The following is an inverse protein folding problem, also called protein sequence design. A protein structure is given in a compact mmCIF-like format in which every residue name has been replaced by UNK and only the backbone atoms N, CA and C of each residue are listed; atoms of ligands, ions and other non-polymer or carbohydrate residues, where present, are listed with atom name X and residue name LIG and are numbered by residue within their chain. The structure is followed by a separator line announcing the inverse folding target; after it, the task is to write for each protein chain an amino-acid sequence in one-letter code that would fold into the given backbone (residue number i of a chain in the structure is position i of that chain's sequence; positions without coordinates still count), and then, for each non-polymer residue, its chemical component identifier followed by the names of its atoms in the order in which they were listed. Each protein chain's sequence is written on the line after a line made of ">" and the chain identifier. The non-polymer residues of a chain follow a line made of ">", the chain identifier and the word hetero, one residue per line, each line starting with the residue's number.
data_IF_115696513877
#
_entry.id   IF_115696513877
#
_cell.length_a   1.000
_cell.length_b   1.000
_cell.length_c   1.000
_cell.angle_alpha   90.00
_cell.angle_beta   90.00
_cell.angle_gamma   90.00
#
_symmetry.space_group_name_H-M   'P 1'
#
loop_
_entity.id
_entity.type
_entity.pdbx_description
1 polymer ?
#
# COMPACT_ATOMS: atom_id res chain seq x y z
N UNK A 1 -25.03 2.27 3.17
CA UNK A 1 -24.17 2.01 2.11
C UNK A 1 -23.26 1.07 2.31
N UNK A 2 -23.26 -0.06 2.19
CA UNK A 2 -22.48 -1.20 2.78
C UNK A 2 -21.26 -1.50 2.08
N UNK A 3 -20.04 -0.83 2.16
CA UNK A 3 -19.28 -0.66 1.84
C UNK A 3 -18.07 -2.34 1.16
N UNK A 4 -18.71 -3.16 2.53
CA UNK A 4 -18.29 -4.64 2.35
C UNK A 4 -18.51 -5.90 1.82
N UNK A 5 -19.59 -5.20 1.12
CA UNK A 5 -20.46 -5.54 0.10
C UNK A 5 -20.01 -6.37 -1.44
N UNK A 6 -19.39 -5.31 -1.88
CA UNK A 6 -18.79 -5.52 -3.50
C UNK A 6 -17.76 -6.35 -3.14
N UNK A 7 -17.91 -6.70 -4.61
CA UNK A 7 -16.82 -8.06 -4.94
C UNK A 7 -15.47 -8.27 -4.66
N UNK A 8 -14.83 -9.00 -3.96
CA UNK A 8 -13.83 -9.31 -3.49
C UNK A 8 -12.69 -8.67 -4.37
N UNK A 9 -12.82 -9.18 -5.93
CA UNK A 9 -11.78 -8.43 -6.96
C UNK A 9 -11.90 -7.39 -6.55
N UNK A 10 -13.05 -6.49 -6.74
CA UNK A 10 -12.71 -4.94 -6.74
C UNK A 10 -12.30 -4.08 -5.33
N UNK A 11 -12.93 -5.41 -4.11
CA UNK A 11 -11.45 -5.13 -2.54
C UNK A 11 -10.46 -5.13 -2.70
N UNK A 12 -9.85 -6.24 -3.64
CA UNK A 12 -8.63 -6.67 -3.87
C UNK A 12 -8.07 -5.20 -4.66
N UNK A 13 -8.63 -4.67 -6.01
CA UNK A 13 -8.17 -3.96 -6.95
C UNK A 13 -7.84 -2.21 -6.13
N UNK A 14 -8.79 -2.07 -5.99
CA UNK A 14 -8.83 -0.81 -4.68
C UNK A 14 -7.53 -0.96 -3.67
N UNK A 15 -7.11 -2.21 -2.53
CA UNK A 15 -5.97 -2.55 -1.92
C UNK A 15 -4.75 -2.01 -2.83
N UNK A 16 -5.09 -2.61 -4.00
CA UNK A 16 -3.59 -2.35 -4.68
C UNK A 16 -3.19 -1.32 -5.28
N UNK A 17 -4.09 -0.29 -5.28
CA UNK A 17 -4.38 0.95 -5.71
C UNK A 17 -3.82 2.06 -4.74
N UNK A 18 -4.44 1.29 -3.54
CA UNK A 18 -3.93 2.42 -2.39
C UNK A 18 -2.54 2.39 -2.09
N UNK A 19 -2.06 0.63 -2.29
CA UNK A 19 -0.67 0.30 -2.11
C UNK A 19 0.50 0.88 -2.83
N UNK A 20 0.16 0.81 -4.24
CA UNK A 20 0.83 1.71 -5.04
C UNK A 20 0.99 3.25 -4.96
N UNK A 21 -0.12 3.65 -4.90
CA UNK A 21 -0.41 4.88 -4.55
C UNK A 21 0.82 5.52 -3.24
N UNK A 22 0.69 5.10 -2.26
CA UNK A 22 1.54 5.02 -0.61
C UNK A 22 3.17 4.62 -1.77
N UNK A 23 2.98 4.07 -2.62
CA UNK A 23 4.85 3.40 -2.54
C UNK A 23 5.38 4.64 -3.22
N UNK A 24 4.51 5.16 -4.27
CA UNK A 24 5.04 6.29 -5.06
C UNK A 24 4.85 7.57 -4.55
N UNK A 25 4.15 7.42 -3.31
CA UNK A 25 4.18 9.02 -2.35
C UNK A 25 5.47 9.00 -1.60
N UNK A 26 5.65 7.53 -1.20
CA UNK A 26 6.85 7.54 -0.55
C UNK A 26 7.80 7.99 -1.77
N UNK A 27 8.33 7.38 -2.86
CA UNK A 27 9.31 7.72 -3.89
C UNK A 27 9.66 8.82 -3.68
N UNK A 28 8.20 9.74 -4.24
CA UNK A 28 9.01 10.98 -4.59
C UNK A 28 9.82 11.98 -3.62
N UNK A 29 9.07 11.87 -2.37
CA UNK A 29 10.22 12.12 -1.47
C UNK A 29 11.73 12.02 -1.10
N UNK A 30 11.74 10.68 -1.24
CA UNK A 30 12.86 10.43 -1.77
C UNK A 30 14.45 10.47 -2.99
N UNK A 31 13.41 10.56 -3.87
CA UNK A 31 13.83 11.55 -5.15
C UNK A 31 14.14 12.73 -4.93
N UNK A 32 13.73 13.30 -4.59
CA UNK A 32 13.61 14.74 -3.83
C UNK A 32 14.55 14.79 -3.38
N UNK A 33 14.96 13.93 -2.08
CA UNK A 33 16.04 14.18 -1.26
C UNK A 33 17.44 13.89 -1.97
N UNK A 34 17.20 13.17 -3.05
CA UNK A 34 18.50 12.86 -3.79
C UNK A 34 19.01 14.09 -4.84
N UNK A 35 17.75 14.70 -5.40
CA UNK A 35 18.40 15.41 -6.56
C UNK A 35 17.90 17.06 -6.29
N UNK A 36 17.58 17.05 -4.98
CA UNK A 36 17.34 18.50 -4.48
C UNK A 36 16.45 19.64 -4.91
N UNK A 37 15.31 19.42 -5.75
CA UNK A 37 14.24 20.13 -6.54
C UNK A 37 13.74 21.10 -6.03
N UNK A 38 13.22 20.61 -4.85
CA UNK A 38 12.51 21.31 -4.04
C UNK A 38 12.56 21.07 -1.94
N UNK A 39 12.96 22.96 -1.87
CA UNK A 39 13.14 22.81 -0.42
C UNK A 39 11.66 22.85 0.35
N UNK A 40 11.22 21.70 0.40
CA UNK A 40 10.37 21.11 1.39
C UNK A 40 10.26 20.43 2.05
N UNK A 41 9.60 20.68 3.29
CA UNK A 41 9.39 19.73 4.65
C UNK A 41 8.67 18.71 3.97
N UNK A 42 9.74 17.32 3.49
CA UNK A 42 8.77 16.02 2.92
C UNK A 42 8.17 15.07 3.72
N UNK A 43 8.98 15.40 4.99
CA UNK A 43 8.35 14.34 6.55
C UNK A 43 7.20 14.07 6.22
N UNK A 44 6.14 14.98 6.34
CA UNK A 44 4.75 14.81 6.36
C UNK A 44 4.09 13.45 5.11
N UNK A 45 4.81 14.61 3.74
CA UNK A 45 4.34 13.35 2.34
C UNK A 45 5.08 11.53 2.97
N UNK A 46 5.81 11.79 3.51
CA UNK A 46 6.36 10.12 3.78
C UNK A 46 5.97 9.67 4.99
N UNK A 47 4.88 10.29 5.79
CA UNK A 47 3.81 9.65 6.89
C UNK A 47 3.06 9.24 6.49
N UNK A 48 2.33 10.07 5.34
CA UNK A 48 1.36 9.39 4.70
C UNK A 48 1.18 8.48 3.63
N UNK A 49 2.43 8.56 2.83
CA UNK A 49 2.64 7.42 1.97
C UNK A 49 2.74 5.94 2.74
N UNK A 50 3.17 5.90 4.31
CA UNK A 50 3.44 4.61 4.87
C UNK A 50 2.29 4.81 5.73
N UNK A 51 1.64 6.08 6.15
CA UNK A 51 -0.08 5.07 6.15
C UNK A 51 -0.98 4.64 5.48
N UNK A 52 -0.84 5.24 4.07
CA UNK A 52 -1.66 4.66 2.90
C UNK A 52 -0.88 3.25 2.95
N UNK A 53 -0.02 2.90 2.86
CA UNK A 53 0.64 0.92 2.84
C UNK A 53 0.17 0.80 3.69
N UNK A 54 0.03 1.02 4.96
CA UNK A 54 -0.78 0.39 6.11
C UNK A 54 -2.00 -0.16 6.18
N UNK A 55 -2.88 0.82 5.31
CA UNK A 55 -4.01 1.06 4.89
C UNK A 55 -4.52 -0.05 3.85
N UNK A 56 -3.09 -0.50 2.78
CA UNK A 56 -3.48 -1.22 1.65
C UNK A 56 -3.23 -2.70 2.46
N UNK A 57 -1.95 -2.81 3.48
CA UNK A 57 -2.04 -3.93 4.11
C UNK A 57 -2.89 -4.45 4.45
N UNK A 58 -4.01 -3.52 6.02
CA UNK A 58 -4.59 -4.52 6.76
C UNK A 58 -5.94 -4.75 6.00
N UNK A 59 -6.09 -4.32 3.93
CA UNK A 59 -6.90 -4.56 3.76
C UNK A 59 -6.84 -5.88 3.17
N UNK A 60 -5.36 -6.10 2.70
CA UNK A 60 -5.42 -7.25 1.98
C UNK A 60 -5.18 -8.18 2.93
N UNK A 61 -4.59 -8.06 3.81
CA UNK A 61 -4.94 -8.80 5.50
C UNK A 61 -6.45 -9.32 5.57
N UNK A 62 -7.38 -8.48 5.44
CA UNK A 62 -8.88 -8.78 5.88
C UNK A 62 -8.96 -9.70 4.75
N UNK A 63 -8.41 -9.25 3.68
CA UNK A 63 -9.27 -9.98 2.30
C UNK A 63 -8.69 -11.57 2.42
N UNK A 64 -7.41 -11.93 2.78
CA UNK A 64 -6.55 -13.47 2.98
C UNK A 64 -7.95 -13.70 4.27
N UNK A 65 -8.01 -13.23 5.23
CA UNK A 65 -9.14 -13.76 6.55
C UNK A 65 -10.33 -14.54 6.26
N UNK A 66 -11.23 -13.53 5.05
CA UNK A 66 -12.10 -14.39 4.28
C UNK A 66 -12.26 -15.63 4.28
N UNK A 67 -13.30 -16.25 4.52
CA UNK A 67 -12.99 -17.79 4.66
C UNK A 67 -13.85 -18.27 2.74
N UNK A 68 -14.58 -17.73 2.32
CA UNK A 68 -15.69 -17.84 0.96
C UNK A 68 -14.63 -17.12 -0.12
N UNK A 69 -13.42 -16.98 -0.48
CA UNK A 69 -12.29 -16.24 -1.61
C UNK A 69 -11.86 -17.43 -2.34
N UNK A 70 -11.94 -16.73 -4.05
CA UNK A 70 -11.75 -17.69 -5.08
C UNK A 70 -9.85 -17.80 -4.80
N UNK A 71 -9.31 -18.77 -4.91
CA UNK A 71 -7.85 -19.43 -5.01
C UNK A 71 -7.20 -18.17 -5.58
N UNK A 72 -7.40 -18.05 -7.11
CA UNK A 72 -6.70 -16.86 -7.78
C UNK A 72 -6.87 -15.25 -6.90
N UNK A 73 -7.79 -14.51 -6.54
CA UNK A 73 -7.61 -14.04 -5.28
C UNK A 73 -6.83 -14.09 -4.04
N UNK A 74 -7.04 -15.12 -3.38
CA UNK A 74 -5.96 -15.74 -1.99
C UNK A 74 -4.76 -15.47 -2.86
N UNK A 75 -4.05 -15.89 -4.46
CA UNK A 75 -3.20 -15.53 -4.39
C UNK A 75 -2.14 -14.33 -4.63
N UNK A 76 -3.35 -13.02 -5.19
CA UNK A 76 -3.19 -11.38 -5.53
C UNK A 76 -2.83 -11.01 -4.21
N UNK A 77 -3.63 -11.49 -3.08
CA UNK A 77 -3.80 -10.77 -2.35
C UNK A 77 -2.12 -11.46 -1.06
N UNK A 78 -1.72 -12.57 -1.44
CA UNK A 78 -0.57 -12.81 -0.84
C UNK A 78 0.49 -12.10 -1.34
N UNK A 79 0.83 -11.84 -2.75
CA UNK A 79 1.77 -11.09 -3.36
C UNK A 79 1.45 -9.63 -3.17
N UNK A 80 0.90 -9.27 -3.10
CA UNK A 80 0.58 -7.80 -2.73
C UNK A 80 1.22 -7.21 -1.65
N UNK A 81 0.83 -8.53 -0.40
CA UNK A 81 1.61 -8.34 0.78
C UNK A 81 2.90 -8.28 1.18
N UNK A 82 3.13 -9.40 0.04
CA UNK A 82 4.60 -9.20 0.27
C UNK A 82 5.61 -8.44 -0.74
N UNK A 83 4.70 -7.85 -1.62
CA UNK A 83 4.87 -6.63 -2.32
C UNK A 83 4.84 -4.92 -0.94
N UNK A 84 3.72 -5.03 -0.42
CA UNK A 84 3.66 -4.17 0.21
C UNK A 84 4.24 -4.09 1.79
N UNK A 85 5.17 -5.63 2.03
CA UNK A 85 5.66 -5.43 3.17
C UNK A 85 7.23 -4.84 3.21
N UNK A 86 7.62 -5.62 2.06
CA UNK A 86 8.75 -5.20 1.50
C UNK A 86 8.96 -4.05 1.31
N UNK A 87 8.28 -3.38 0.78
CA UNK A 87 8.22 -1.67 0.36
C UNK A 87 8.28 -1.18 1.93
N UNK A 88 7.52 -1.43 2.66
CA UNK A 88 7.42 -1.01 3.84
C UNK A 88 8.92 -1.18 4.78
N UNK A 89 9.03 -1.98 4.91
CA UNK A 89 10.68 -2.38 4.92
C UNK A 89 11.42 -1.65 4.65
N UNK A 90 11.63 -1.33 3.35
CA UNK A 90 12.72 -0.56 2.29
C UNK A 90 12.29 0.79 3.13
N UNK A 91 11.11 1.73 3.07
CA UNK A 91 10.78 2.96 3.77
C UNK A 91 11.10 2.99 5.00
N UNK A 92 11.12 2.26 5.86
CA UNK A 92 11.64 2.50 7.03
C UNK A 92 12.93 2.87 7.88
N UNK A 93 13.78 1.64 6.66
CA UNK A 93 15.03 1.89 6.73
C UNK A 93 16.24 3.03 6.11
N UNK A 94 15.20 3.90 4.67
CA UNK A 94 15.98 4.66 4.02
C UNK A 94 15.83 6.46 4.75
N UNK A 95 14.36 5.86 5.23
CA UNK A 95 13.70 7.34 5.85
C UNK A 95 14.26 7.19 7.37
#
# INVERSE_FOLDING_TARGET
>A
MNWMDKDEELLIQRSFIFGVTGILLCLIPLANGYFQWLDAPMQPLNGVGIALQLFALSISVLILRKRKIKEAVKEKAKKMILVLTVSLIFFFMVI
#
